data_IF_181676174768
#
_entry.id   IF_181676174768
#
_cell.length_a   1.000
_cell.length_b   1.000
_cell.length_c   1.000
_cell.angle_alpha   90.00
_cell.angle_beta   90.00
_cell.angle_gamma   90.00
#
_symmetry.space_group_name_H-M   'P 1'
#
loop_
_entity.id
_entity.type
_entity.pdbx_description
1 polymer ?
#
# COMPACT_ATOMS: atom_id res chain seq x y z
N UNK A 1 -15.92 -3.34 9.82
CA UNK A 1 -15.63 -2.15 9.29
C UNK A 1 -15.05 -2.09 8.61
N UNK A 2 -15.11 -1.21 7.66
CA UNK A 2 -14.11 -0.40 6.25
C UNK A 2 -13.57 0.60 6.36
N UNK A 3 -12.42 0.79 5.48
CA UNK A 3 -12.01 2.06 5.37
C UNK A 3 -12.62 3.75 5.18
N UNK A 4 -13.73 2.91 3.91
CA UNK A 4 -14.17 4.16 3.26
C UNK A 4 -15.27 4.72 3.84
N UNK A 5 -16.47 2.83 4.53
CA UNK A 5 -17.32 3.31 4.75
C UNK A 5 -17.54 3.63 6.66
N UNK A 6 -16.57 2.73 6.96
CA UNK A 6 -16.46 2.87 8.81
C UNK A 6 -16.25 4.52 9.29
N UNK A 7 -16.64 5.02 10.20
CA UNK A 7 -16.57 6.37 10.47
C UNK A 7 -15.06 6.27 11.21
N UNK A 8 -14.50 5.21 11.96
CA UNK A 8 -13.54 4.76 12.88
C UNK A 8 -12.00 5.23 11.91
N UNK A 9 -12.33 4.46 10.91
CA UNK A 9 -11.23 4.84 9.80
C UNK A 9 -11.86 5.49 8.29
N UNK A 10 -10.49 6.04 7.99
CA UNK A 10 -10.93 7.45 6.40
C UNK A 10 -9.51 6.39 6.25
N UNK A 11 -9.25 6.59 4.60
CA UNK A 11 -7.98 6.86 3.89
C UNK A 11 -8.30 8.43 3.01
N UNK A 12 -7.19 9.47 2.98
CA UNK A 12 -7.33 10.42 2.13
C UNK A 12 -5.63 10.80 1.75
N UNK A 13 -6.20 11.27 0.84
CA UNK A 13 -4.73 11.96 0.16
C UNK A 13 -4.17 12.78 0.93
N UNK A 14 -2.95 12.32 0.99
CA UNK A 14 -1.63 13.28 2.04
C UNK A 14 -2.16 14.77 1.59
N UNK A 15 -2.39 15.61 2.10
CA UNK A 15 -2.67 17.27 1.90
C UNK A 15 -1.72 17.95 2.69
N UNK A 16 -1.40 17.23 3.94
CA UNK A 16 -0.18 18.22 5.06
C UNK A 16 1.24 19.00 4.33
N UNK A 17 1.81 18.14 3.48
CA UNK A 17 2.93 18.93 2.53
C UNK A 17 2.45 20.01 1.66
N UNK A 18 3.06 20.87 1.85
CA UNK A 18 3.05 22.13 0.78
C UNK A 18 2.52 21.50 -0.69
N UNK A 19 1.83 22.22 -0.92
CA UNK A 19 1.28 21.55 -2.32
C UNK A 19 2.26 21.34 -3.49
N UNK A 20 3.50 23.11 -3.46
CA UNK A 20 3.92 22.60 -4.57
C UNK A 20 5.41 21.33 -4.21
N UNK A 21 5.67 21.24 -2.79
CA UNK A 21 6.29 20.08 -2.50
C UNK A 21 6.01 18.92 -2.65
N UNK A 22 4.63 19.16 -2.76
CA UNK A 22 4.32 17.04 -2.83
C UNK A 22 3.79 17.31 -4.48
N UNK A 23 4.06 18.04 -5.48
CA UNK A 23 3.63 18.10 -6.47
C UNK A 23 4.84 17.56 -7.16
N UNK A 24 6.04 18.52 -6.75
CA UNK A 24 7.14 18.15 -7.36
C UNK A 24 7.65 16.62 -7.05
N UNK A 25 7.67 16.36 -5.82
CA UNK A 25 7.59 14.95 -5.33
C UNK A 25 6.63 13.89 -5.70
N UNK A 26 6.03 13.83 -6.51
CA UNK A 26 5.00 13.09 -7.50
C UNK A 26 5.52 13.00 -8.74
N UNK A 27 5.85 14.26 -9.28
CA UNK A 27 6.50 13.91 -10.66
C UNK A 27 7.54 13.46 -11.14
N UNK A 28 8.43 13.56 -9.68
CA UNK A 28 9.66 12.77 -9.98
C UNK A 28 9.99 11.51 -9.09
N UNK A 29 8.76 11.19 -8.99
CA UNK A 29 8.69 9.48 -7.78
C UNK A 29 7.95 8.38 -8.92
N UNK A 30 8.53 7.45 -8.25
CA UNK A 30 7.54 6.32 -8.93
C UNK A 30 6.14 5.90 -8.43
N UNK A 31 5.82 6.75 -7.28
CA UNK A 31 4.13 6.54 -6.87
C UNK A 31 3.30 6.86 -7.42
N UNK A 32 2.36 6.38 -7.74
CA UNK A 32 0.96 6.70 -8.45
C UNK A 32 -0.11 7.48 -7.66
N UNK A 33 0.22 7.12 -6.30
CA UNK A 33 -0.83 7.06 -5.09
C UNK A 33 -0.22 7.56 -3.97
N UNK A 34 -1.04 8.08 -3.32
CA UNK A 34 -0.66 8.24 -1.62
C UNK A 34 -1.28 8.68 -0.93
N UNK A 35 -1.56 7.58 -0.05
CA UNK A 35 -3.03 8.11 1.12
C UNK A 35 -2.41 7.71 2.62
N UNK A 36 -3.03 8.61 3.35
CA UNK A 36 -3.08 8.31 5.05
C UNK A 36 -3.88 7.50 5.52
N UNK A 37 -3.91 6.62 6.65
CA UNK A 37 -5.01 6.08 6.67
C UNK A 37 -5.02 6.20 8.32
N UNK A 38 -6.18 7.17 8.26
CA UNK A 38 -6.90 7.34 9.56
C UNK A 38 -7.94 6.63 10.81
N UNK A 39 -7.84 6.28 11.81
CA UNK A 39 -8.42 5.66 13.22
C UNK A 39 -8.82 7.14 14.05
N UNK A 40 -10.15 7.05 13.40
CA UNK A 40 -10.66 8.47 15.10
C UNK A 40 -10.14 9.23 14.96
N UNK A 41 -9.82 9.90 14.22
CA UNK A 41 -8.90 11.13 13.91
C UNK A 41 -7.18 11.16 13.96
N UNK A 42 -6.97 9.85 14.16
CA UNK A 42 -5.11 9.58 14.48
C UNK A 42 -4.72 9.24 13.27
N UNK A 43 -3.62 9.07 12.56
CA UNK A 43 -3.29 8.59 11.34
C UNK A 43 -2.16 7.73 12.15
N UNK A 44 -3.13 6.33 11.65
CA UNK A 44 -2.15 4.91 11.78
C UNK A 44 -1.57 4.45 11.06
N UNK A 45 -1.17 4.77 9.84
CA UNK A 45 -0.61 4.39 8.42
C UNK A 45 -0.88 5.16 7.53
N UNK A 46 0.06 4.34 6.44
CA UNK A 46 0.04 5.19 5.17
C UNK A 46 -0.17 4.02 3.27
N UNK A 47 -0.53 4.26 2.61
CA UNK A 47 -0.43 3.29 1.75
C UNK A 47 -0.14 4.28 0.02
N UNK A 48 0.75 3.50 -0.08
CA UNK A 48 1.71 3.98 -1.53
C UNK A 48 1.14 3.22 -2.95
N UNK A 49 0.55 3.39 -4.04
CA UNK A 49 0.42 3.08 -4.90
C UNK A 49 1.67 3.40 -5.46
N UNK A 50 2.45 2.15 -6.55
CA UNK A 50 3.60 2.46 -7.40
C UNK A 50 3.12 2.71 -8.76
N UNK A 51 4.00 3.31 -9.34
CA UNK A 51 4.03 3.19 -11.43
C UNK A 51 4.38 1.52 -11.37
N UNK A 52 4.78 0.89 -10.87
CA UNK A 52 5.34 -0.19 -10.72
C UNK A 52 4.10 -1.41 -10.54
N UNK A 53 2.74 -1.24 -10.20
CA UNK A 53 1.85 -1.86 -9.26
C UNK A 53 2.34 -2.55 -8.23
N UNK A 54 3.53 -1.92 -7.27
CA UNK A 54 3.99 -2.27 -6.40
C UNK A 54 2.87 -1.05 -5.13
N UNK A 55 2.70 -2.29 -4.39
CA UNK A 55 1.93 -1.21 -2.88
C UNK A 55 2.60 -1.59 -1.69
N UNK A 56 2.78 -0.55 -1.25
CA UNK A 56 3.56 -0.43 0.13
C UNK A 56 2.23 -0.06 1.39
N UNK A 57 1.86 -0.91 2.29
CA UNK A 57 1.09 -0.39 3.28
C UNK A 57 2.20 -0.28 4.66
N UNK A 58 1.79 0.39 5.24
CA UNK A 58 2.90 0.64 6.65
C UNK A 58 1.42 0.76 6.88
N UNK A 59 1.38 0.13 8.32
CA UNK A 59 0.49 0.27 9.84
C UNK A 59 1.25 0.40 10.93
N UNK A 60 0.85 1.24 11.69
CA UNK A 60 1.11 1.39 12.94
C UNK A 60 0.35 0.15 13.86
N UNK A 61 1.41 -0.73 14.51
CA UNK A 61 0.95 -1.88 14.92
C UNK A 61 0.38 -3.18 14.59
N UNK A 62 0.16 -2.79 13.08
CA UNK A 62 0.23 -3.94 12.27
C UNK A 62 -1.46 -4.58 12.49
N UNK A 63 -1.82 -3.89 12.42
CA UNK A 63 -3.83 -4.38 12.73
C UNK A 63 -4.22 -4.99 11.53
N UNK A 64 -4.24 -6.34 11.72
CA UNK A 64 -4.81 -6.75 10.66
C UNK A 64 -6.41 -6.70 10.14
N UNK A 65 -7.07 -6.50 10.60
CA UNK A 65 -8.43 -5.59 10.48
C UNK A 65 -8.23 -4.00 9.14
N UNK A 66 -6.72 -3.45 9.59
CA UNK A 66 -6.68 -2.52 8.89
C UNK A 66 -5.82 -2.59 7.56
N UNK A 67 -5.14 -3.70 7.86
CA UNK A 67 -4.75 -4.27 6.66
C UNK A 67 -5.34 -4.90 5.51
N UNK A 68 -6.52 -5.54 6.09
CA UNK A 68 -7.51 -6.21 5.45
C UNK A 68 -8.46 -5.24 4.77
N UNK A 69 -8.69 -4.67 5.56
CA UNK A 69 -9.28 -2.90 4.60
C UNK A 69 -8.64 -2.26 3.25
N UNK A 70 -7.71 -2.08 4.52
CA UNK A 70 -6.75 -1.52 3.23
C UNK A 70 -6.60 -2.22 1.87
N UNK A 71 -6.39 -2.90 1.68
CA UNK A 71 -6.02 -4.40 0.25
C UNK A 71 -7.63 -4.26 0.25
N UNK A 72 -8.55 -4.44 0.50
CA UNK A 72 -9.93 -4.64 0.00
C UNK A 72 -10.14 -3.07 -0.57
N UNK A 73 -9.76 -2.13 0.25
CA UNK A 73 -10.40 -0.80 -0.25
C UNK A 73 -9.38 -0.75 -1.98
N UNK A 74 -7.94 -1.03 -1.98
CA UNK A 74 -7.13 -0.34 -3.33
C UNK A 74 -7.71 -1.20 -4.26
N UNK A 75 -7.83 -2.77 -3.83
CA UNK A 75 -8.78 -3.31 -4.85
C UNK A 75 -9.88 -2.91 -5.52
N UNK A 76 -10.60 -2.02 -4.90
CA UNK A 76 -12.01 -1.59 -5.16
C UNK A 76 -11.92 -0.44 -5.75
N UNK A 77 -10.74 0.25 -5.60
CA UNK A 77 -10.66 1.90 -6.05
C UNK A 77 -9.74 1.70 -7.04
N UNK A 78 -9.19 0.83 -7.25
CA UNK A 78 -7.88 0.92 -8.07
C UNK A 78 -7.71 -0.14 -9.06
N UNK A 79 -7.32 -0.02 -10.35
CA UNK A 79 -7.08 -1.41 -11.51
C UNK A 79 -5.37 -0.96 -11.29
N UNK A 80 -4.77 -1.93 -11.36
CA UNK A 80 -3.48 -2.54 -12.29
C UNK A 80 -3.01 -1.65 -13.01
N UNK A 81 -1.90 -1.19 -13.47
CA UNK A 81 -1.56 -0.40 -14.74
C UNK A 81 -1.33 -1.23 -15.94
N UNK A 82 -1.45 -1.51 -17.21
CA UNK A 82 -1.18 -2.39 -17.98
C UNK A 82 0.14 -3.01 -18.08
N UNK A 83 0.27 -4.06 -18.52
CA UNK A 83 1.60 -4.85 -18.74
C UNK A 83 2.57 -3.95 -19.32
N UNK A 84 3.93 -3.87 -18.75
CA UNK A 84 4.69 -3.68 -19.53
C UNK A 84 6.31 -4.55 -19.66
N UNK A 85 6.09 -5.35 -20.34
CA UNK A 85 6.95 -6.60 -20.48
C UNK A 85 8.32 -6.31 -20.07
N UNK A 86 8.87 -6.87 -18.81
CA UNK A 86 10.18 -6.67 -18.44
C UNK A 86 10.26 -5.50 -17.39
N UNK A 87 8.84 -4.79 -17.31
CA UNK A 87 9.38 -3.24 -16.81
C UNK A 87 7.97 -3.60 -15.62
N UNK A 88 7.03 -4.04 -15.92
CA UNK A 88 5.73 -3.99 -15.30
C UNK A 88 4.90 -4.65 -15.58
N UNK A 89 4.57 -5.74 -14.17
CA UNK A 89 3.65 -6.97 -13.86
C UNK A 89 1.84 -6.30 -14.82
N UNK A 90 1.03 -7.19 -15.08
CA UNK A 90 -0.24 -7.01 -15.02
C UNK A 90 -0.84 -6.74 -14.27
N UNK A 91 -0.34 -7.16 -12.57
CA UNK A 91 -0.79 -7.24 -11.40
C UNK A 91 0.02 -6.55 -10.17
N UNK A 92 -1.31 -6.29 -9.22
CA UNK A 92 -0.55 -5.49 -8.24
C UNK A 92 0.35 -6.41 -7.42
N UNK A 93 1.76 -6.02 -7.31
CA UNK A 93 2.57 -6.86 -5.98
C UNK A 93 2.50 -6.05 -4.55
N UNK A 94 2.91 -7.00 -3.72
CA UNK A 94 3.22 -6.14 -2.34
C UNK A 94 4.05 -6.91 -1.64
N UNK A 95 5.40 -6.00 -1.13
CA UNK A 95 6.24 -6.61 -0.50
C UNK A 95 6.21 -6.18 1.23
N UNK A 96 6.52 -7.38 1.77
CA UNK A 96 6.63 -7.52 3.20
C UNK A 96 7.62 -7.75 3.82
N UNK A 97 8.44 -6.88 4.66
CA UNK A 97 9.42 -7.19 5.52
C UNK A 97 9.10 -9.06 6.41
N UNK A 98 9.93 -9.64 6.10
CA UNK A 98 10.55 -10.59 6.81
C UNK A 98 10.05 -11.02 8.01
N UNK A 99 9.87 -10.07 8.60
CA UNK A 99 9.52 -10.03 10.75
C UNK A 99 7.76 -9.55 10.48
N UNK A 100 7.17 -9.14 9.75
CA UNK A 100 5.89 -8.58 9.38
C UNK A 100 5.42 -10.18 9.16
N UNK A 101 5.06 -11.12 10.28
CA UNK A 101 4.10 -12.22 10.53
C UNK A 101 2.63 -11.62 10.04
N UNK A 102 2.43 -10.55 10.73
CA UNK A 102 0.79 -10.26 10.46
C UNK A 102 0.21 -10.09 9.08
N UNK A 103 1.08 -9.04 8.52
CA UNK A 103 1.23 -8.82 6.91
C UNK A 103 1.32 -10.31 6.38
N UNK A 104 2.22 -11.30 6.56
CA UNK A 104 2.26 -12.76 5.58
C UNK A 104 1.34 -13.12 5.93
N UNK A 105 0.82 -14.01 6.80
CA UNK A 105 -0.11 -14.83 7.57
C UNK A 105 -1.51 -14.20 6.93
N UNK A 106 -1.95 -12.69 6.89
CA UNK A 106 -3.04 -12.33 6.05
C UNK A 106 -2.72 -12.41 4.37
N UNK A 107 -1.59 -12.33 4.35
CA UNK A 107 -1.58 -12.56 3.04
C UNK A 107 -1.44 -14.13 2.33
N UNK A 108 -1.50 -15.01 3.11
CA UNK A 108 -1.32 -16.08 2.44
C UNK A 108 -2.19 -17.05 2.98
N UNK A 109 -3.95 -16.40 3.15
CA UNK A 109 -5.04 -16.42 3.64
C UNK A 109 -5.79 -16.33 2.40
N UNK A 110 -5.65 -15.17 1.77
CA UNK A 110 -6.28 -14.53 0.54
C UNK A 110 -6.03 -14.80 -0.68
N UNK A 111 -6.17 -14.71 -2.19
CA UNK A 111 -5.79 -15.80 -3.06
C UNK A 111 -4.69 -14.57 -3.60
N UNK A 112 -3.26 -14.96 -3.15
CA UNK A 112 -2.38 -14.70 -3.05
C UNK A 112 -1.12 -15.69 -3.62
N UNK A 113 0.06 -15.66 -4.35
CA UNK A 113 1.37 -16.02 -4.48
C UNK A 113 2.24 -15.00 -4.07
N UNK A 114 3.25 -16.41 -4.02
CA UNK A 114 4.62 -15.97 -3.34
C UNK A 114 5.45 -16.00 -4.51
N UNK A 115 5.66 -14.54 -4.92
CA UNK A 115 6.28 -14.37 -5.96
C UNK A 115 8.05 -14.56 -6.08
N UNK A 116 8.38 -13.94 -4.76
CA UNK A 116 10.08 -13.34 -4.96
C UNK A 116 10.18 -13.32 -3.18
N UNK A 117 11.54 -13.84 -3.44
CA UNK A 117 12.40 -13.35 -1.92
C UNK A 117 13.40 -12.36 -2.33
N UNK A 118 13.67 -11.14 -1.38
CA UNK A 118 14.68 -10.46 -1.58
C UNK A 118 15.94 -10.28 -0.88
N UNK A 119 16.98 -10.67 -1.40
CA UNK A 119 17.84 -10.45 -0.18
C UNK A 119 19.01 -9.42 -0.52
N UNK A 120 19.65 -8.87 0.42
CA UNK A 120 20.72 -7.86 0.82
C UNK A 120 22.14 -8.35 0.60
N UNK A 121 22.88 -8.23 -0.79
CA UNK A 121 24.36 -8.95 -0.65
C UNK A 121 25.41 -8.02 0.37
N UNK A 122 25.96 -8.99 0.65
CA UNK A 122 27.17 -8.24 1.76
C UNK A 122 28.75 -8.43 1.12
N UNK A 123 29.01 -7.51 1.41
CA UNK A 123 30.70 -8.01 1.37
C UNK A 123 31.44 -8.53 2.33
#
# INVERSE_FOLDING_TARGET
YKLLNDRSHSISHDSLTSFDEHKLFVLNNPYREWFLIRDKNLVVGSIYILKSNGISINIKNNDEVIIRDSIEWILANFEPLPEIKSIRSKYFHISVHPDNEVMSNYLSKIDSLLIEHTYILKN
#
